data_IF_022650632384
#
_entry.id   IF_022650632384
#
_cell.length_a   1.000
_cell.length_b   1.000
_cell.length_c   1.000
_cell.angle_alpha   90.00
_cell.angle_beta   90.00
_cell.angle_gamma   90.00
#
_symmetry.space_group_name_H-M   'P 1'
#
loop_
_entity.id
_entity.type
_entity.pdbx_description
1 polymer ?
#
# COMPACT_ATOMS: atom_id res chain seq x y z
N UNK A 1 -22.56 -23.94 7.02
CA UNK A 1 -22.90 -23.73 5.78
C UNK A 1 -22.18 -23.23 4.75
N UNK A 2 -22.22 -22.92 3.68
CA UNK A 2 -21.05 -22.19 3.35
C UNK A 2 -21.70 -20.75 3.02
N UNK A 3 -21.41 -19.36 3.35
CA UNK A 3 -22.57 -18.52 2.97
C UNK A 3 -21.81 -18.02 2.01
N UNK A 4 -22.57 -18.21 0.62
CA UNK A 4 -22.59 -17.72 -1.33
C UNK A 4 -23.64 -16.91 -0.66
N UNK A 5 -23.25 -15.42 -0.59
CA UNK A 5 -24.13 -14.04 -0.41
C UNK A 5 -23.42 -13.13 -0.99
N UNK A 6 -22.19 -13.23 -1.88
CA UNK A 6 -21.62 -11.93 -2.62
C UNK A 6 -21.24 -11.99 -4.19
N UNK A 7 -21.74 -13.33 -4.58
CA UNK A 7 -21.50 -13.60 -6.05
C UNK A 7 -22.12 -12.74 -6.97
N UNK A 8 -21.80 -11.58 -7.77
CA UNK A 8 -22.28 -10.78 -8.40
C UNK A 8 -22.85 -9.51 -8.14
N UNK A 9 -21.75 -9.38 -6.71
CA UNK A 9 -21.50 -7.93 -5.46
C UNK A 9 -20.45 -7.04 -5.84
N UNK A 10 -19.61 -7.52 -7.12
CA UNK A 10 -18.08 -7.10 -7.08
C UNK A 10 -18.18 -5.89 -6.87
N UNK A 11 -19.35 -5.00 -7.64
CA UNK A 11 -19.18 -3.21 -8.71
C UNK A 11 -20.10 -2.89 -7.40
N UNK A 12 -20.07 -3.37 -6.15
CA UNK A 12 -21.12 -2.44 -5.02
C UNK A 12 -20.11 -2.23 -4.35
N UNK A 13 -20.41 -0.74 -3.96
CA UNK A 13 -19.70 0.03 -3.21
C UNK A 13 -19.44 0.06 -1.73
N UNK A 14 -18.31 0.53 -1.04
CA UNK A 14 -18.12 -0.07 0.19
C UNK A 14 -18.10 0.84 0.99
N UNK A 15 -19.37 1.22 1.87
CA UNK A 15 -19.40 2.46 2.47
C UNK A 15 -19.08 2.34 4.15
N UNK A 16 -18.10 1.25 4.25
CA UNK A 16 -18.26 1.07 6.04
C UNK A 16 -16.24 1.55 6.06
N UNK A 17 -15.99 1.98 5.09
CA UNK A 17 -14.09 2.00 4.74
C UNK A 17 -14.10 3.52 4.84
N UNK A 18 -13.58 4.16 6.04
CA UNK A 18 -12.72 5.73 5.54
C UNK A 18 -11.95 5.92 4.90
N UNK A 19 -12.03 7.12 4.17
CA UNK A 19 -11.00 7.60 3.26
C UNK A 19 -11.12 6.57 1.54
N UNK A 20 -11.97 5.52 1.96
CA UNK A 20 -12.44 4.87 0.82
C UNK A 20 -13.86 4.82 -0.32
N UNK A 21 -13.96 5.98 -0.65
CA UNK A 21 -15.32 6.23 -1.60
C UNK A 21 -15.94 5.63 -2.60
N UNK A 22 -14.69 5.07 -3.59
CA UNK A 22 -14.51 4.93 -4.18
C UNK A 22 -14.44 3.00 -4.61
N UNK A 23 -14.21 2.49 -3.24
CA UNK A 23 -13.27 0.97 -3.34
C UNK A 23 -14.54 -0.09 -3.21
N UNK A 24 -14.67 -1.23 -4.07
CA UNK A 24 -16.29 -1.81 -4.59
C UNK A 24 -15.92 -2.75 -3.59
N UNK A 25 -16.77 -3.75 -3.63
CA UNK A 25 -16.78 -5.12 -2.73
C UNK A 25 -15.38 -6.13 -3.54
N UNK A 26 -15.33 -5.94 -4.83
CA UNK A 26 -14.75 -6.71 -5.80
C UNK A 26 -13.06 -6.37 -5.46
N UNK A 27 -12.68 -5.07 -5.07
CA UNK A 27 -11.20 -4.66 -5.21
C UNK A 27 -11.17 -4.87 -3.45
N UNK A 28 -12.14 -5.77 -2.78
CA UNK A 28 -11.14 -6.30 -1.27
C UNK A 28 -10.01 -7.37 -1.10
N UNK A 29 -9.36 -7.44 -0.31
CA UNK A 29 -8.46 -8.63 -0.82
C UNK A 29 -9.16 -9.77 -0.30
N UNK A 30 -8.71 -11.02 -1.46
CA UNK A 30 -9.20 -12.47 -1.09
C UNK A 30 -9.02 -12.66 0.22
N UNK A 31 -9.58 -13.42 0.88
CA UNK A 31 -9.41 -13.66 2.12
C UNK A 31 -10.06 -13.08 3.32
N UNK A 32 -10.96 -11.58 2.57
CA UNK A 32 -11.93 -11.06 3.79
C UNK A 32 -13.13 -11.16 3.66
N UNK A 33 -14.10 -11.14 2.65
CA UNK A 33 -15.54 -11.21 1.94
C UNK A 33 -15.31 -12.68 0.72
N UNK A 34 -14.21 -12.89 0.33
CA UNK A 34 -14.59 -13.87 -0.70
C UNK A 34 -13.19 -14.77 -0.86
N UNK A 35 -13.56 -15.81 -1.62
CA UNK A 35 -12.55 -17.37 -1.14
C UNK A 35 -12.29 -17.54 -0.41
N UNK A 36 -11.69 -18.80 0.15
CA UNK A 36 -11.75 -19.89 1.00
C UNK A 36 -11.42 -19.26 1.93
N UNK A 37 -12.42 -18.92 2.94
CA UNK A 37 -12.00 -18.17 4.63
C UNK A 37 -11.42 -18.98 5.51
N UNK A 38 -11.51 -20.59 5.39
CA UNK A 38 -11.11 -21.90 6.31
C UNK A 38 -9.90 -21.82 5.76
N UNK A 39 -9.07 -21.24 5.36
CA UNK A 39 -7.83 -21.55 4.75
C UNK A 39 -6.83 -21.27 5.72
N UNK A 40 -5.97 -21.83 6.22
CA UNK A 40 -5.27 -21.13 7.44
C UNK A 40 -4.33 -19.95 7.44
N UNK A 41 -4.36 -19.48 6.02
CA UNK A 41 -3.40 -18.02 5.81
C UNK A 41 -4.76 -17.16 6.23
N UNK A 42 -6.11 -16.92 5.68
CA UNK A 42 -7.28 -16.25 5.70
C UNK A 42 -7.87 -16.82 7.50
N UNK A 43 -7.53 -17.53 8.16
CA UNK A 43 -7.67 -17.70 9.52
C UNK A 43 -6.72 -16.95 10.27
N UNK A 44 -5.25 -16.82 9.78
CA UNK A 44 -4.17 -16.27 10.18
C UNK A 44 -4.52 -14.83 10.32
N UNK A 45 -4.78 -14.28 8.92
CA UNK A 45 -5.09 -13.12 8.85
C UNK A 45 -6.46 -12.91 9.97
N UNK A 46 -6.99 -13.38 9.91
CA UNK A 46 -8.52 -12.47 10.94
C UNK A 46 -8.09 -13.01 12.26
N UNK A 47 -7.10 -14.19 12.41
CA UNK A 47 -6.64 -13.66 14.05
C UNK A 47 -5.93 -12.89 14.43
N UNK A 48 -5.04 -12.30 13.47
CA UNK A 48 -3.75 -11.08 13.49
C UNK A 48 -4.80 -9.74 13.72
N UNK A 49 -5.57 -9.54 12.46
CA UNK A 49 -6.52 -8.79 12.53
C UNK A 49 -7.39 -8.01 14.02
N UNK A 50 -7.65 -9.75 14.59
CA UNK A 50 -8.48 -9.64 15.91
C UNK A 50 -7.40 -9.11 17.07
N UNK A 51 -6.12 -9.36 17.23
CA UNK A 51 -4.87 -9.46 18.10
C UNK A 51 -4.60 -7.98 18.08
N UNK A 52 -4.60 -6.96 16.94
CA UNK A 52 -3.71 -5.85 16.36
C UNK A 52 -4.28 -5.39 17.57
N UNK A 53 -5.58 -4.65 18.50
CA UNK A 53 -6.29 -3.73 19.19
C UNK A 53 -5.26 -3.99 20.57
N UNK A 54 -4.65 -5.08 20.41
CA UNK A 54 -4.17 -5.58 21.91
C UNK A 54 -2.51 -5.32 21.69
N UNK A 55 -2.35 -5.40 20.84
CA UNK A 55 -0.34 -5.08 20.46
C UNK A 55 -0.38 -3.80 21.61
N UNK A 56 1.04 -3.96 22.17
CA UNK A 56 2.23 -2.35 22.69
C UNK A 56 2.34 -1.27 21.63
N UNK A 57 2.49 -2.07 20.34
CA UNK A 57 2.65 -0.77 19.60
C UNK A 57 2.46 -1.62 18.23
N UNK A 58 2.08 -0.94 16.85
CA UNK A 58 2.00 -1.73 15.76
C UNK A 58 2.81 -0.29 14.52
N UNK A 59 4.03 -0.82 14.47
CA UNK A 59 4.35 -0.02 13.29
C UNK A 59 4.34 -0.50 11.84
N UNK A 60 4.44 0.61 11.25
CA UNK A 60 3.93 0.37 9.75
C UNK A 60 4.89 0.72 8.28
N UNK A 61 5.47 0.58 7.80
CA UNK A 61 5.74 1.14 6.68
C UNK A 61 5.00 2.10 5.88
N UNK A 62 4.63 2.86 6.38
CA UNK A 62 4.04 4.37 5.27
C UNK A 62 3.96 5.63 6.50
N UNK A 63 3.86 6.62 5.77
CA UNK A 63 3.83 7.83 6.75
C UNK A 63 2.43 8.33 7.18
N UNK A 64 2.52 10.08 7.90
CA UNK A 64 1.05 10.47 7.91
C UNK A 64 0.14 11.02 7.01
N UNK A 65 1.14 11.82 6.31
CA UNK A 65 0.33 12.45 5.13
C UNK A 65 0.01 12.07 4.04
N UNK A 66 0.38 10.45 3.98
CA UNK A 66 0.25 9.75 2.84
C UNK A 66 -1.73 9.82 2.69
N UNK A 67 -2.24 10.00 3.81
CA UNK A 67 -3.58 10.02 3.78
C UNK A 67 -4.46 9.93 4.87
N UNK A 68 -4.80 11.20 5.27
CA UNK A 68 -5.11 11.71 7.42
C UNK A 68 -6.21 11.15 7.32
N UNK A 69 -7.29 10.98 6.26
CA UNK A 69 -8.45 10.02 6.75
C UNK A 69 -8.30 8.61 7.12
N UNK A 70 -7.58 7.93 6.90
CA UNK A 70 -7.52 6.64 7.04
C UNK A 70 -6.28 6.59 8.37
N UNK A 71 -5.44 7.82 8.58
CA UNK A 71 -4.20 7.05 9.31
C UNK A 71 -4.96 7.91 10.55
N UNK A 72 -6.18 8.69 10.77
CA UNK A 72 -7.19 9.21 11.94
C UNK A 72 -8.10 7.79 12.22
N UNK A 73 -8.27 7.21 11.23
CA UNK A 73 -9.09 5.98 11.46
C UNK A 73 -8.44 4.96 12.19
N UNK A 74 -7.43 4.67 11.85
CA UNK A 74 -6.53 3.81 12.41
C UNK A 74 -6.02 3.81 13.76
N UNK A 75 -5.50 4.97 13.73
CA UNK A 75 -4.84 5.65 15.05
C UNK A 75 -6.58 5.24 16.13
N UNK A 76 -7.95 5.60 16.06
CA UNK A 76 -8.67 5.46 16.92
C UNK A 76 -9.12 4.14 17.10
N UNK A 77 -8.84 3.24 16.82
CA UNK A 77 -8.60 1.63 16.72
C UNK A 77 -7.94 1.08 17.50
N UNK A 78 -6.30 1.63 17.25
CA UNK A 78 -5.36 1.16 17.46
C UNK A 78 -4.57 2.02 18.76
N UNK A 79 -3.95 1.58 19.81
CA UNK A 79 -3.50 1.90 21.42
C UNK A 79 -2.22 2.78 20.92
N UNK A 80 -1.24 2.34 19.53
CA UNK A 80 -0.35 3.16 19.03
C UNK A 80 0.25 2.73 18.06
N UNK A 81 -0.23 3.51 17.15
CA UNK A 81 -0.19 3.25 15.51
C UNK A 81 0.82 4.08 15.27
N UNK A 82 2.07 3.55 14.51
CA UNK A 82 3.65 4.17 14.13
C UNK A 82 3.65 4.24 12.94
N UNK A 83 3.66 5.20 11.92
CA UNK A 83 4.21 5.30 10.88
C UNK A 83 5.76 5.22 11.01
N UNK A 84 6.31 4.18 10.35
CA UNK A 84 7.67 4.43 10.66
C UNK A 84 8.42 4.54 8.73
N UNK A 85 7.81 4.46 8.25
CA UNK A 85 8.10 4.20 6.80
C UNK A 85 8.28 5.92 6.43
N UNK A 86 8.97 6.45 4.31
CA UNK A 86 8.45 4.94 3.57
C UNK A 86 9.82 4.29 3.68
N UNK A 87 10.55 2.76 3.68
CA UNK A 87 11.78 2.75 4.26
C UNK A 87 12.54 3.20 3.25
N UNK A 88 11.91 2.93 1.65
CA UNK A 88 12.96 3.28 0.52
C UNK A 88 13.33 4.31 0.50
N UNK A 89 12.67 5.31 1.29
CA UNK A 89 13.19 6.43 1.34
C UNK A 89 14.19 7.27 2.83
N UNK A 90 13.98 6.46 3.70
CA UNK A 90 15.22 6.23 5.00
C UNK A 90 15.94 5.40 4.48
N UNK A 91 15.91 4.56 3.26
CA UNK A 91 17.18 4.05 3.13
C UNK A 91 17.91 4.44 1.77
N UNK A 92 19.08 5.50 1.99
CA UNK A 92 19.44 5.98 0.21
C UNK A 92 20.40 5.05 -0.20
N UNK A 93 19.85 4.06 -1.52
CA UNK A 93 20.32 3.55 -2.08
C UNK A 93 20.35 3.66 -3.30
N UNK A 94 21.73 4.63 -3.73
CA UNK A 94 21.36 5.18 -4.93
C UNK A 94 21.66 3.82 -5.74
N UNK A 95 20.48 3.20 -6.53
CA UNK A 95 20.40 2.20 -7.63
C UNK A 95 21.39 3.03 -8.57
N UNK A 96 22.67 2.25 -9.35
CA UNK A 96 22.85 3.08 -10.26
C UNK A 96 22.32 2.78 -11.75
N UNK A 97 22.04 3.84 -12.85
CA UNK A 97 21.40 4.17 -13.95
C UNK A 97 21.66 2.27 -14.54
N UNK A 98 19.95 1.70 -15.13
CA UNK A 98 20.36 0.83 -16.05
C UNK A 98 20.72 0.76 -16.88
N UNK A 99 22.03 -0.60 -16.78
CA UNK A 99 22.67 -0.73 -18.40
C UNK A 99 21.99 -0.77 -19.74
N UNK A 100 22.37 -0.10 -20.58
CA UNK A 100 21.86 0.15 -22.02
C UNK A 100 21.45 -0.68 -22.95
N UNK A 101 21.25 -1.85 -22.35
CA UNK A 101 21.12 -3.13 -23.00
C UNK A 101 20.21 -3.70 -22.89
N UNK A 102 18.92 -3.82 -23.39
CA UNK A 102 17.78 -4.38 -23.28
C UNK A 102 17.81 -5.95 -24.10
N UNK A 103 18.09 -7.02 -23.10
CA UNK A 103 18.12 -8.08 -23.72
C UNK A 103 16.57 -8.63 -23.01
N UNK A 104 15.49 -9.32 -23.69
CA UNK A 104 14.68 -9.82 -22.76
C UNK A 104 14.82 -11.12 -22.68
N UNK A 105 16.18 -11.36 -21.44
CA UNK A 105 16.33 -12.62 -21.14
C UNK A 105 14.97 -13.14 -20.37
N UNK A 106 14.48 -12.67 -19.76
CA UNK A 106 13.08 -13.17 -19.24
C UNK A 106 11.89 -13.32 -19.74
N UNK A 107 12.01 -13.33 -21.08
CA UNK A 107 10.68 -13.76 -21.90
C UNK A 107 9.52 -12.69 -21.73
N UNK A 108 9.50 -11.62 -20.65
CA UNK A 108 8.78 -9.80 -20.67
C UNK A 108 8.21 -9.86 -21.68
N UNK A 109 8.58 -10.00 -23.21
CA UNK A 109 8.42 -9.48 -24.27
C UNK A 109 6.78 -10.79 -24.91
N UNK A 110 7.73 -11.77 -24.59
CA UNK A 110 6.36 -13.09 -25.35
C UNK A 110 5.48 -13.40 -23.98
N UNK A 111 5.73 -12.88 -22.99
CA UNK A 111 4.66 -13.03 -21.56
C UNK A 111 3.58 -12.22 -21.79
N UNK A 112 4.16 -10.71 -22.32
CA UNK A 112 3.24 -9.62 -22.64
C UNK A 112 2.23 -9.92 -23.96
N UNK A 113 2.43 -11.27 -24.45
CA UNK A 113 1.48 -11.19 -25.89
C UNK A 113 0.30 -12.33 -24.98
N UNK A 114 0.67 -12.74 -23.81
CA UNK A 114 -0.43 -14.14 -23.54
C UNK A 114 -1.70 -14.16 -22.81
N UNK A 115 -1.79 -12.95 -23.10
CA UNK A 115 -3.14 -12.46 -23.26
C UNK A 115 -4.06 -11.69 -22.07
N UNK A 116 -3.72 -11.13 -20.85
CA UNK A 116 -4.12 -9.91 -20.25
C UNK A 116 -3.67 -8.69 -20.50
N UNK A 117 -2.29 -8.51 -20.91
CA UNK A 117 -1.56 -6.74 -21.56
C UNK A 117 -1.53 -7.09 -22.82
N UNK A 118 -2.90 -6.17 -23.43
CA UNK A 118 -3.06 -6.30 -24.98
C UNK A 118 -1.86 -5.50 -25.26
N UNK A 119 -1.86 -5.76 -26.41
CA UNK A 119 -0.82 -4.08 -27.31
C UNK A 119 -1.19 -3.13 -27.58
N UNK A 120 -2.77 -3.01 -27.50
CA UNK A 120 -3.47 -1.58 -27.45
C UNK A 120 -3.66 -1.05 -26.14
N UNK A 121 -3.77 -1.93 -25.22
CA UNK A 121 -4.00 -1.48 -23.21
C UNK A 121 -2.66 -1.10 -23.29
N UNK A 122 -1.51 -1.73 -23.74
CA UNK A 122 -0.24 -0.94 -23.08
C UNK A 122 0.16 0.20 -23.96
N UNK A 123 -0.25 0.53 -25.18
CA UNK A 123 0.23 1.17 -25.89
C UNK A 123 -0.68 2.65 -25.42
N UNK A 124 -1.92 2.31 -25.24
CA UNK A 124 -2.96 3.54 -24.73
C UNK A 124 -2.45 4.11 -22.91
N UNK A 125 -1.42 2.87 -22.28
CA UNK A 125 -1.61 3.54 -20.95
C UNK A 125 -0.04 3.85 -21.24
N UNK A 126 0.94 3.30 -21.88
CA UNK A 126 2.51 4.48 -22.43
C UNK A 126 1.87 5.75 -22.97
N UNK A 127 0.93 6.11 -23.53
CA UNK A 127 0.50 7.75 -24.80
C UNK A 127 -0.06 8.18 -23.01
N UNK A 128 -0.56 7.48 -22.00
CA UNK A 128 -1.30 7.89 -20.86
C UNK A 128 -0.28 8.97 -20.09
N UNK A 129 0.39 8.09 -19.34
CA UNK A 129 1.44 8.50 -18.61
C UNK A 129 2.76 9.12 -19.46
N UNK A 130 3.29 9.32 -20.64
CA UNK A 130 4.55 9.94 -21.64
C UNK A 130 3.70 11.29 -22.06
N UNK A 131 2.21 11.23 -22.12
CA UNK A 131 1.64 12.57 -22.93
C UNK A 131 1.97 13.72 -22.14
N UNK A 132 2.03 14.55 -22.57
CA UNK A 132 2.35 15.76 -22.23
C UNK A 132 1.28 16.35 -20.90
N UNK A 133 -0.07 16.43 -20.92
CA UNK A 133 -1.08 16.89 -20.22
C UNK A 133 -1.28 15.90 -19.18
N UNK A 134 -2.04 14.77 -19.40
CA UNK A 134 -2.58 14.14 -18.35
C UNK A 134 -0.94 13.31 -18.10
N UNK A 135 0.14 13.38 -18.91
CA UNK A 135 1.45 12.35 -17.95
C UNK A 135 1.47 13.57 -16.97
N UNK A 136 1.85 14.78 -17.36
CA UNK A 136 2.50 15.96 -16.55
C UNK A 136 1.18 15.72 -15.37
N UNK A 137 0.16 15.63 -15.27
CA UNK A 137 -0.32 15.75 -14.21
C UNK A 137 -0.13 14.62 -13.34
N UNK A 138 0.03 13.60 -13.93
CA UNK A 138 0.36 12.16 -12.89
C UNK A 138 1.61 12.54 -12.21
N UNK A 139 2.77 13.13 -13.22
CA UNK A 139 3.91 13.31 -12.44
C UNK A 139 4.17 14.51 -11.04
N UNK A 140 3.27 15.47 -11.23
CA UNK A 140 3.00 16.41 -10.50
C UNK A 140 1.80 16.01 -9.36
N UNK A 141 1.23 15.20 -9.36
CA UNK A 141 0.88 14.72 -8.37
C UNK A 141 1.75 13.73 -7.52
N UNK A 142 2.72 12.62 -8.52
CA UNK A 142 3.61 11.59 -7.83
C UNK A 142 4.95 12.97 -6.81
N UNK A 143 5.05 14.16 -7.27
CA UNK A 143 6.03 14.94 -7.13
C UNK A 143 5.59 15.21 -5.61
N UNK A 144 3.96 15.65 -5.76
CA UNK A 144 3.75 16.23 -4.39
C UNK A 144 3.91 15.01 -3.12
N UNK A 145 3.22 13.90 -3.33
CA UNK A 145 3.21 12.46 -2.71
C UNK A 145 4.81 12.17 -2.11
N UNK A 146 5.70 12.98 -2.89
CA UNK A 146 7.20 12.65 -2.76
C UNK A 146 8.04 13.62 -1.77
N UNK A 147 8.06 14.92 -2.05
CA UNK A 147 7.27 15.95 -1.41
C UNK A 147 6.97 15.96 0.67
N UNK A 148 5.73 15.36 0.33
CA UNK A 148 5.33 14.72 1.58
C UNK A 148 5.91 13.16 2.28
N UNK A 149 6.21 12.31 1.44
CA UNK A 149 7.27 11.66 2.02
C UNK A 149 8.64 11.85 2.55
N UNK A 150 9.53 12.90 1.62
CA UNK A 150 10.89 13.53 2.38
C UNK A 150 10.48 14.73 3.31
N UNK A 151 9.22 15.22 3.19
CA UNK A 151 8.77 15.64 4.57
C UNK A 151 9.00 15.29 6.15
N UNK A 152 8.07 13.89 5.86
CA UNK A 152 7.97 12.49 7.10
C UNK A 152 9.31 12.19 7.35
N UNK A 153 9.88 12.20 6.32
CA UNK A 153 11.54 11.16 7.21
C UNK A 153 12.35 12.17 7.40
N UNK A 154 12.04 13.71 7.13
CA UNK A 154 12.98 14.48 7.86
C UNK A 154 13.64 14.29 9.06
N UNK A 155 13.82 15.64 10.04
CA UNK A 155 14.28 15.20 11.39
C UNK A 155 13.72 15.78 12.15
N UNK A 156 12.77 16.41 11.74
CA UNK A 156 11.49 16.48 13.00
C UNK A 156 9.86 16.00 11.78
N UNK A 157 10.23 14.90 11.31
CA UNK A 157 9.53 14.75 10.15
C UNK A 157 8.53 13.95 11.33
N UNK A 158 7.63 13.37 10.46
CA UNK A 158 5.83 12.51 11.29
C UNK A 158 6.97 10.90 11.54
N UNK A 159 7.45 10.81 10.66
CA UNK A 159 8.17 8.91 10.41
C UNK A 159 9.24 9.04 11.51
N UNK A 160 10.07 10.22 11.39
CA UNK A 160 11.74 10.19 12.76
C UNK A 160 10.91 9.84 13.88
N UNK A 161 10.03 10.46 14.10
CA UNK A 161 9.13 10.64 15.47
C UNK A 161 8.56 9.91 15.94
N UNK A 162 8.05 8.96 15.35
CA UNK A 162 7.29 7.59 15.37
C UNK A 162 8.21 6.82 15.28
N UNK A 163 9.41 6.75 14.54
CA UNK A 163 10.45 5.78 14.23
C UNK A 163 11.38 5.68 16.18
N UNK A 164 11.51 7.14 16.46
CA UNK A 164 12.02 7.19 18.28
C UNK A 164 11.34 6.88 18.97
N UNK A 165 10.15 6.99 19.27
CA UNK A 165 8.81 6.64 19.83
C UNK A 165 9.05 4.84 19.51
N UNK A 166 8.69 4.54 18.88
CA UNK A 166 9.19 2.70 17.97
C UNK A 166 10.56 2.53 19.14
N UNK A 167 11.49 3.06 19.03
CA UNK A 167 13.20 2.22 19.97
C UNK A 167 13.12 2.98 20.89
N UNK A 168 12.08 3.83 21.78
CA UNK A 168 11.81 4.21 23.26
C UNK A 168 10.92 2.83 23.70
N UNK A 169 10.19 2.53 23.29
CA UNK A 169 8.92 1.06 23.54
C UNK A 169 10.01 0.06 23.33
N UNK A 170 10.92 -0.37 22.61
CA UNK A 170 11.31 -1.46 22.53
C UNK A 170 12.50 -1.64 23.16
N UNK A 171 13.16 -0.63 23.35
CA UNK A 171 14.15 -0.43 24.56
C UNK A 171 14.15 0.13 25.70
N UNK A 172 12.87 0.20 25.95
CA UNK A 172 12.46 -0.20 27.87
C UNK A 172 12.23 -1.85 28.07
N UNK A 173 11.88 -2.30 27.49
CA UNK A 173 11.98 -3.62 27.01
C UNK A 173 13.42 -4.02 27.62
N UNK A 174 13.89 -4.25 28.44
CA UNK A 174 15.00 -5.63 28.39
C UNK A 174 14.87 -6.51 28.29
N UNK A 175 15.13 -7.09 27.55
CA UNK A 175 15.68 -8.54 26.33
C UNK A 175 16.37 -9.33 27.24
#
# INVERSE_FOLDING_TARGET
MPRTDIAGRENDIVKFVPGFSELRLGDLPTGVLFGNLESPFVVMLHKMGRALPKATAIAVNSFEELDPEINQDLKSKLKMFLNVGPFNSISSSSSPPPPSSYSDEYGCIAWLEGGVFTKSGAMSALEMVLSREKGKELREQAGKFRELALKAVGPEGSSTQNLNTLLEVVTRYDL
#
